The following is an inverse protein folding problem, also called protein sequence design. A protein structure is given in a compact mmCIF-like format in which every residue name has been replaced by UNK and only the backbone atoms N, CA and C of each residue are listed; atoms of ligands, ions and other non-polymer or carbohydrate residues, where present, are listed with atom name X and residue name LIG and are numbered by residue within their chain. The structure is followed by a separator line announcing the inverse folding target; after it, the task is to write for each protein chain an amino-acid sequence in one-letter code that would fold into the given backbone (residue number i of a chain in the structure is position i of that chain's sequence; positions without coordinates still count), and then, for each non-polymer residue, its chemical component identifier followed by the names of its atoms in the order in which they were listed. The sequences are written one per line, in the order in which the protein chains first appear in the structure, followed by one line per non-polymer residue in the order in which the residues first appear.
data_IF_958263006622
#
_entry.id   IF_958263006622
#
_cell.length_a   1.000
_cell.length_b   1.000
_cell.length_c   1.000
_cell.angle_alpha   90.00
_cell.angle_beta   90.00
_cell.angle_gamma   90.00
#
_symmetry.space_group_name_H-M   'P 1'
#
loop_
_entity.id
_entity.type
_entity.pdbx_description
1 polymer ?
#
# COMPACT_ATOMS: atom_id res chain seq x y z
N UNK A 1 -6.39 13.00 12.63
CA UNK A 1 -7.16 12.19 12.08
C UNK A 1 -6.24 12.03 10.84
N UNK A 2 -5.97 11.15 9.42
CA UNK A 2 -5.73 10.92 8.23
C UNK A 2 -6.90 10.92 7.84
N UNK A 3 -7.19 12.00 6.54
CA UNK A 3 -8.18 12.40 5.66
C UNK A 3 -8.33 10.59 5.28
N UNK A 4 -9.80 10.08 5.24
CA UNK A 4 -10.40 8.82 4.46
C UNK A 4 -10.22 9.06 2.81
N UNK A 5 -8.68 8.86 2.55
CA UNK A 5 -8.18 8.98 1.06
C UNK A 5 -8.10 7.62 0.85
N UNK A 6 -9.52 6.55 1.27
CA UNK A 6 -9.65 5.30 0.63
C UNK A 6 -8.52 5.17 -1.05
N UNK A 7 -7.87 4.44 -1.63
CA UNK A 7 -8.09 3.67 -2.76
C UNK A 7 -9.20 4.53 -4.14
N UNK A 8 -9.26 5.14 -4.54
CA UNK A 8 -10.09 5.08 -5.54
C UNK A 8 -10.59 4.14 -6.11
N UNK A 9 -11.59 3.45 -5.51
CA UNK A 9 -12.52 2.09 -5.81
C UNK A 9 -13.10 2.30 -7.29
N UNK A 10 -12.02 2.28 -8.68
CA UNK A 10 -12.56 1.77 -9.29
C UNK A 10 -12.95 0.18 -9.18
N UNK A 11 -14.06 -0.01 -8.91
CA UNK A 11 -14.98 -1.23 -9.50
C UNK A 11 -15.63 -0.53 -10.50
N UNK A 12 -14.85 0.57 -11.46
CA UNK A 12 -15.96 0.06 -12.45
C UNK A 12 -15.81 -0.97 -13.79
N UNK A 13 -16.18 -2.00 -13.45
CA UNK A 13 -16.25 -3.23 -14.70
C UNK A 13 -17.49 -2.30 -15.14
N UNK A 14 -17.73 -1.85 -16.12
CA UNK A 14 -18.55 -1.67 -17.16
C UNK A 14 -19.15 -3.44 -17.42
N UNK A 15 -20.15 -3.53 -16.90
CA UNK A 15 -21.29 -4.26 -18.09
C UNK A 15 -21.19 -3.29 -18.97
N UNK A 16 -20.71 -3.62 -20.14
CA UNK A 16 -20.47 -2.84 -21.52
C UNK A 16 -22.05 -2.76 -21.99
N UNK A 17 -22.56 -3.77 -21.79
CA UNK A 17 -23.86 -3.19 -22.33
C UNK A 17 -24.67 -2.44 -21.79
N UNK A 18 -24.96 -1.56 -20.36
CA UNK A 18 -25.82 -1.12 -19.87
C UNK A 18 -25.89 0.44 -19.39
N UNK A 19 -24.11 0.50 -19.43
CA UNK A 19 -23.83 2.34 -18.98
C UNK A 19 -24.10 3.17 -19.84
N UNK A 20 -25.52 4.21 -19.60
CA UNK A 20 -25.77 5.54 -20.37
C UNK A 20 -24.90 6.35 -19.90
N UNK A 21 -25.28 7.74 -20.68
CA UNK A 21 -24.25 8.84 -20.56
C UNK A 21 -24.14 9.33 -18.80
N UNK A 22 -25.34 9.37 -18.24
CA UNK A 22 -25.69 9.51 -17.17
C UNK A 22 -24.69 8.65 -15.83
N UNK A 23 -24.56 7.45 -16.26
CA UNK A 23 -23.14 6.74 -15.54
C UNK A 23 -22.38 7.08 -15.47
N UNK A 24 -21.67 7.25 -17.29
CA UNK A 24 -20.52 7.94 -17.21
C UNK A 24 -20.21 9.50 -17.06
N UNK A 25 -21.21 10.01 -16.85
CA UNK A 25 -21.07 11.86 -15.84
C UNK A 25 -20.93 11.51 -15.03
N UNK A 26 -21.70 10.78 -14.03
CA UNK A 26 -21.10 10.75 -12.62
C UNK A 26 -20.08 10.15 -12.48
N UNK A 27 -19.45 9.49 -12.62
CA UNK A 27 -18.45 8.35 -12.80
C UNK A 27 -17.15 9.63 -13.36
N UNK A 28 -17.16 10.56 -13.91
CA UNK A 28 -16.57 11.64 -14.27
C UNK A 28 -15.92 12.80 -13.24
N UNK A 29 -17.42 12.87 -12.66
CA UNK A 29 -17.85 14.08 -11.47
C UNK A 29 -16.86 13.25 -10.20
N UNK A 30 -17.09 11.82 -9.78
CA UNK A 30 -16.36 11.43 -8.75
C UNK A 30 -14.81 11.55 -8.59
N UNK A 31 -14.29 11.03 -10.06
CA UNK A 31 -13.01 11.49 -10.38
C UNK A 31 -12.67 12.63 -9.90
N UNK A 32 -12.97 13.64 -10.55
CA UNK A 32 -12.95 15.22 -10.64
C UNK A 32 -13.02 15.32 -8.75
N UNK A 33 -14.23 15.14 -8.05
CA UNK A 33 -13.79 15.01 -6.71
C UNK A 33 -13.00 14.57 -6.30
N UNK A 34 -12.61 13.28 -5.62
CA UNK A 34 -11.68 12.10 -5.44
C UNK A 34 -10.22 13.43 -5.70
N UNK A 35 -10.00 13.46 -7.10
CA UNK A 35 -8.85 14.49 -7.37
C UNK A 35 -8.65 15.92 -6.25
N UNK A 36 -9.69 16.75 -6.57
CA UNK A 36 -9.96 17.94 -5.52
C UNK A 36 -9.53 17.76 -4.05
N UNK A 37 -9.94 17.02 -3.67
CA UNK A 37 -10.05 16.15 -2.15
C UNK A 37 -8.92 15.73 -1.73
N UNK A 38 -8.04 14.87 -2.71
CA UNK A 38 -6.62 14.26 -2.43
C UNK A 38 -5.69 14.93 -3.07
N UNK A 39 -5.93 16.17 -3.81
CA UNK A 39 -4.73 16.87 -4.58
C UNK A 39 -3.88 15.92 -5.05
N UNK A 40 -2.12 16.14 -5.40
CA UNK A 40 -1.65 15.27 -5.20
C UNK A 40 -1.59 13.88 -5.24
N UNK A 41 -1.74 13.65 -3.68
CA UNK A 41 -1.89 12.17 -3.18
C UNK A 41 -3.08 11.45 -3.90
N UNK A 42 -3.64 11.65 -4.82
CA UNK A 42 -4.46 10.82 -5.64
C UNK A 42 -3.86 10.26 -6.70
N UNK A 43 -2.92 10.33 -7.04
CA UNK A 43 -2.20 9.79 -8.28
C UNK A 43 -1.60 8.79 -7.60
N UNK A 44 -0.51 9.34 -5.99
CA UNK A 44 -0.08 8.10 -6.07
C UNK A 44 -0.42 7.16 -5.28
N UNK A 45 -1.97 7.08 -4.44
CA UNK A 45 -2.67 6.14 -3.92
C UNK A 45 -3.17 5.30 -4.78
N UNK A 46 -3.48 5.61 -5.96
CA UNK A 46 -3.67 4.78 -7.55
C UNK A 46 -2.81 4.27 -8.08
N UNK A 47 -1.58 4.63 -7.94
CA UNK A 47 -0.75 3.70 -9.15
C UNK A 47 -0.01 2.83 -7.38
N UNK A 48 -0.03 3.06 -6.41
CA UNK A 48 0.43 1.99 -5.02
C UNK A 48 -0.72 0.66 -5.20
N UNK A 49 -1.97 1.05 -5.06
CA UNK A 49 -2.61 0.00 -5.86
C UNK A 49 -2.48 -0.87 -6.54
N UNK A 50 -1.41 -1.11 -7.67
CA UNK A 50 -1.00 -1.10 -8.78
C UNK A 50 0.05 -2.33 -8.60
N UNK A 51 -0.15 -3.45 -8.68
CA UNK A 51 0.69 -4.93 -8.40
C UNK A 51 2.03 -4.33 -9.10
N UNK A 52 1.91 -4.09 -10.52
CA UNK A 52 2.81 -4.20 -11.35
C UNK A 52 3.91 -2.83 -11.03
N UNK A 53 3.40 -1.82 -10.04
CA UNK A 53 3.98 -0.87 -9.71
C UNK A 53 4.96 -0.93 -8.41
N UNK A 54 4.15 -1.68 -7.80
CA UNK A 54 4.85 -2.25 -6.15
C UNK A 54 5.66 -3.32 -6.46
N UNK A 55 5.35 -4.04 -7.75
CA UNK A 55 6.36 -4.89 -8.39
C UNK A 55 8.13 -4.04 -9.18
N UNK A 56 7.44 -3.25 -9.73
CA UNK A 56 8.72 -2.18 -10.31
C UNK A 56 9.03 -1.53 -9.26
N UNK A 57 8.84 -1.02 -7.81
CA UNK A 57 9.41 -0.38 -6.81
C UNK A 57 10.61 -1.50 -6.49
N UNK A 58 9.77 -3.01 -5.86
CA UNK A 58 10.73 -3.92 -5.33
C UNK A 58 11.82 -4.13 -6.07
N UNK A 59 11.73 -4.15 -7.20
CA UNK A 59 12.53 -4.52 -8.02
C UNK A 59 13.97 -3.18 -8.65
N UNK A 60 13.48 -1.93 -8.76
CA UNK A 60 14.01 -0.66 -8.86
C UNK A 60 15.12 -0.36 -7.42
N UNK A 61 14.45 -0.53 -6.58
CA UNK A 61 14.82 0.31 -5.49
C UNK A 61 14.86 -1.24 -3.82
N UNK A 62 15.30 -2.32 -4.69
CA UNK A 62 15.70 -3.20 -3.94
C UNK A 62 15.93 -3.57 -2.75
N UNK A 63 17.48 -2.76 -2.75
CA UNK A 63 18.62 -2.74 -1.93
C UNK A 63 18.11 -1.72 -0.74
N UNK A 64 17.87 -0.44 -1.15
CA UNK A 64 16.77 0.26 -0.28
C UNK A 64 15.89 0.01 0.71
N UNK A 65 14.94 -0.91 -0.05
CA UNK A 65 13.65 -1.85 0.52
C UNK A 65 14.40 -2.67 1.87
N UNK A 66 15.18 -3.27 1.07
CA UNK A 66 15.81 -4.68 2.10
C UNK A 66 16.11 -3.47 3.08
N UNK A 67 17.47 -2.85 3.18
CA UNK A 67 17.73 -1.89 4.60
C UNK A 67 17.19 -1.66 5.10
N UNK A 68 15.85 -0.87 4.73
CA UNK A 68 14.84 -0.02 5.36
C UNK A 68 14.36 -1.64 6.29
N UNK A 69 13.97 -2.83 5.81
CA UNK A 69 12.95 -3.57 6.59
C UNK A 69 13.91 -4.78 6.81
N UNK A 70 14.98 -4.59 6.83
CA UNK A 70 15.75 -5.67 7.54
C UNK A 70 16.26 -5.96 9.22
N UNK A 71 15.69 -4.72 9.71
CA UNK A 71 15.38 -4.59 11.51
C UNK A 71 14.03 -6.04 11.73
N UNK A 72 13.45 -5.25 11.18
CA UNK A 72 12.25 -6.21 11.30
C UNK A 72 12.27 -7.80 10.69
N UNK A 73 13.41 -8.33 10.06
CA UNK A 73 13.32 -9.96 9.60
C UNK A 73 14.19 -10.21 10.86
N UNK A 74 15.44 -9.09 11.07
CA UNK A 74 16.40 -9.35 12.33
C UNK A 74 15.60 -10.14 13.42
N UNK A 75 14.32 -8.58 14.17
CA UNK A 75 13.31 -9.31 14.89
C UNK A 75 12.78 -10.19 14.82
N UNK A 76 12.42 -10.84 13.73
CA UNK A 76 11.26 -11.83 13.22
C UNK A 76 12.27 -13.23 13.44
N UNK A 77 13.81 -13.07 12.94
CA UNK A 77 14.64 -14.41 13.25
C UNK A 77 14.72 -14.73 14.77
N UNK A 78 14.82 -13.75 15.19
CA UNK A 78 15.37 -13.83 16.75
C UNK A 78 13.82 -14.46 17.67
N UNK A 79 12.52 -13.55 17.22
CA UNK A 79 11.73 -14.58 17.37
C UNK A 79 11.50 -15.70 17.07
N UNK A 80 11.81 -16.07 16.34
CA UNK A 80 11.77 -17.48 15.64
C UNK A 80 12.55 -18.58 16.32
N UNK A 81 13.75 -18.17 16.77
CA UNK A 81 14.81 -19.06 17.79
C UNK A 81 14.01 -19.06 19.12
N UNK A 82 13.53 -18.23 19.87
CA UNK A 82 12.92 -18.16 21.04
C UNK A 82 11.53 -19.37 21.15
N UNK A 83 11.31 -19.67 20.00
CA UNK A 83 9.78 -20.47 19.76
C UNK A 83 9.70 -21.56 20.99
N UNK A 84 10.76 -22.14 21.26
CA UNK A 84 10.63 -23.22 22.09
C UNK A 84 10.21 -22.86 23.62
N UNK A 85 10.81 -21.35 23.82
CA UNK A 85 10.93 -20.90 24.80
C UNK A 85 9.71 -20.31 25.24
N UNK A 86 9.12 -19.41 23.94
CA UNK A 86 7.80 -18.73 24.97
C UNK A 86 6.35 -19.53 24.28
N UNK A 87 5.66 -18.75 25.17
CA UNK A 87 3.88 -19.87 24.73
C UNK A 87 3.25 -19.24 23.31
N UNK A 88 3.12 -20.41 22.89
CA UNK A 88 2.51 -20.98 21.62
C UNK A 88 1.57 -19.31 20.64
N UNK A 89 1.01 -19.07 22.14
CA UNK A 89 0.09 -17.34 21.92
C UNK A 89 1.29 -16.17 22.02
N UNK A 90 2.10 -16.29 23.02
CA UNK A 90 2.79 -15.22 23.32
C UNK A 90 3.96 -14.90 21.56
N UNK A 91 4.34 -16.09 20.78
CA UNK A 91 5.29 -16.43 19.70
C UNK A 91 4.10 -15.43 18.33
N UNK A 92 2.89 -16.46 18.62
CA UNK A 92 2.25 -15.72 17.63
C UNK A 92 2.01 -14.56 17.58
N UNK A 93 1.74 -13.76 18.32
CA UNK A 93 1.57 -12.73 18.90
C UNK A 93 2.55 -11.59 18.56
N UNK A 94 3.55 -11.73 18.71
CA UNK A 94 4.90 -11.15 18.58
C UNK A 94 5.12 -11.09 17.36
N UNK A 95 4.95 -12.20 16.74
CA UNK A 95 5.11 -12.41 15.01
C UNK A 95 4.37 -12.16 14.02
N UNK A 96 3.02 -11.81 14.30
CA UNK A 96 2.26 -11.10 13.74
C UNK A 96 1.96 -9.58 14.03
N UNK A 97 2.61 -8.84 14.52
CA UNK A 97 3.05 -7.87 15.13
C UNK A 97 4.32 -7.31 14.51
N UNK A 98 5.03 -7.71 14.36
CA UNK A 98 6.61 -7.86 13.63
C UNK A 98 6.51 -7.58 11.65
N UNK A 99 5.13 -8.76 11.51
CA UNK A 99 4.93 -9.12 10.33
C UNK A 99 3.74 -7.20 9.60
N UNK A 100 3.08 -7.20 10.70
CA UNK A 100 2.33 -5.85 10.76
C UNK A 100 3.07 -4.46 10.29
N UNK A 101 3.76 -4.53 11.25
CA UNK A 101 4.83 -3.36 11.38
C UNK A 101 6.20 -3.19 9.99
N UNK A 102 6.41 -4.50 9.58
CA UNK A 102 7.06 -4.35 8.55
C UNK A 102 6.17 -4.33 7.56
N UNK A 103 5.31 -4.59 7.02
CA UNK A 103 4.41 -4.29 5.91
C UNK A 103 3.95 -2.63 6.23
N UNK A 104 3.55 -2.11 7.02
CA UNK A 104 3.54 -0.83 7.35
C UNK A 104 4.18 -0.45 6.67
N UNK A 105 5.69 -0.55 7.30
CA UNK A 105 6.97 0.52 6.58
C UNK A 105 7.01 0.44 5.39
N UNK A 106 6.89 -1.05 4.99
CA UNK A 106 7.16 -0.86 3.47
C UNK A 106 6.27 0.05 2.88
N UNK A 107 4.69 -0.04 3.05
CA UNK A 107 3.99 0.91 2.23
C UNK A 107 4.16 2.62 2.46
N UNK A 108 4.65 2.80 3.90
CA UNK A 108 5.18 4.14 3.69
C UNK A 108 6.33 4.40 2.46
N UNK A 109 7.28 3.66 2.38
CA UNK A 109 8.52 3.26 1.68
C UNK A 109 7.76 3.61 0.69
N UNK A 110 7.33 2.71 0.07
CA UNK A 110 6.41 2.65 -1.91
C UNK A 110 5.64 4.36 -1.74
N UNK A 111 4.79 4.51 -0.73
CA UNK A 111 4.79 5.89 -0.92
C UNK A 111 5.57 7.66 -1.15
N UNK A 112 6.49 7.20 -0.23
CA UNK A 112 7.52 7.96 -0.44
C UNK A 112 8.54 7.97 -1.76
N UNK A 113 8.81 6.78 -1.78
CA UNK A 113 9.19 6.41 -3.37
C UNK A 113 8.50 7.13 -4.61
N UNK A 114 7.31 6.61 -4.52
CA UNK A 114 5.85 6.53 -5.83
C UNK A 114 6.24 8.42 -5.88
N UNK A 115 5.95 9.25 -4.25
CA UNK A 115 6.43 10.30 -4.61
C UNK A 115 7.06 11.14 -5.16
N UNK A 116 8.48 11.01 -4.34
CA UNK A 116 9.44 11.15 -5.45
C UNK A 116 9.43 11.48 -7.27
N UNK A 117 9.35 9.96 -7.41
CA UNK A 117 9.08 10.03 -8.88
C UNK A 117 7.70 10.37 -9.56
N UNK A 118 6.67 10.97 -9.38
CA UNK A 118 5.93 11.61 -9.41
C UNK A 118 5.88 13.21 -9.42
N UNK A 119 6.55 13.54 -8.55
CA UNK A 119 7.09 14.66 -8.21
C UNK A 119 8.45 15.33 -9.55
N UNK A 120 8.94 14.37 -9.96
CA UNK A 120 10.07 14.57 -10.99
C UNK A 120 9.51 14.56 -12.31
#
# INVERSE_FOLDING_TARGET
MPLNCETPGFMYQPDTALADHHDVRKAVEQIKREKEECGPDYLINFVLDKEYWINYLSRRYASFITEHTQVFVDEMEETEEKKDTLNEYDYLTKMNALVADKNQSEQKLYYQLTKNIVAD
#
